data_IF_470726383853
#
_entry.id   IF_470726383853
#
_cell.length_a   1.000
_cell.length_b   1.000
_cell.length_c   1.000
_cell.angle_alpha   90.00
_cell.angle_beta   90.00
_cell.angle_gamma   90.00
#
_symmetry.space_group_name_H-M   'P 1'
#
loop_
_entity.id
_entity.type
_entity.pdbx_description
1 polymer ?
#
# COMPACT_ATOMS: atom_id res chain seq x y z
N UNK A 1 1.24 24.05 42.87
CA UNK A 1 1.42 22.94 43.59
C UNK A 1 2.28 22.80 44.44
N UNK A 2 2.62 23.80 45.82
CA UNK A 2 3.75 23.19 46.33
C UNK A 2 3.61 21.64 47.14
N UNK A 3 4.77 20.64 46.85
CA UNK A 3 4.64 19.36 47.40
C UNK A 3 5.25 19.70 48.47
N UNK A 4 6.42 20.30 48.51
CA UNK A 4 7.60 20.63 49.66
C UNK A 4 7.05 20.50 51.33
N UNK A 5 6.20 21.99 50.93
CA UNK A 5 5.68 22.40 52.51
C UNK A 5 3.97 22.20 53.06
N UNK A 6 3.16 21.35 51.69
CA UNK A 6 1.76 20.99 52.04
C UNK A 6 1.70 19.32 52.26
N UNK A 7 1.24 19.33 53.48
CA UNK A 7 0.42 17.72 53.38
C UNK A 7 -0.63 17.67 53.42
N UNK A 8 -1.24 18.57 52.52
CA UNK A 8 -3.07 18.23 51.88
C UNK A 8 -3.44 19.30 50.74
N UNK A 9 -4.07 18.37 50.12
CA UNK A 9 -4.25 19.09 48.70
C UNK A 9 -5.73 18.81 48.71
N UNK A 10 -6.49 19.80 47.74
CA UNK A 10 -7.85 20.32 47.61
C UNK A 10 -7.89 19.93 46.11
N UNK A 11 -8.67 19.39 45.50
CA UNK A 11 -8.74 18.79 43.93
C UNK A 11 -10.01 19.35 43.77
N UNK A 12 -10.68 20.35 42.86
CA UNK A 12 -12.12 20.49 42.34
C UNK A 12 -12.17 19.94 41.28
N UNK A 13 -13.08 18.99 40.84
CA UNK A 13 -13.59 18.58 39.51
C UNK A 13 -14.91 19.00 39.74
N UNK A 14 -15.27 19.73 38.11
CA UNK A 14 -16.51 19.54 38.10
C UNK A 14 -16.88 18.18 37.29
N UNK A 15 -17.90 17.60 37.46
CA UNK A 15 -18.22 16.54 36.63
C UNK A 15 -19.73 16.62 36.37
N UNK A 16 -20.01 16.16 35.08
CA UNK A 16 -20.49 16.26 34.08
C UNK A 16 -21.57 14.81 34.42
N UNK A 17 -22.96 14.73 35.11
CA UNK A 17 -23.71 13.92 34.56
C UNK A 17 -24.79 13.68 33.63
N UNK A 18 -24.50 12.69 32.65
CA UNK A 18 -25.72 12.34 31.54
C UNK A 18 -26.82 12.23 32.51
N UNK A 19 -27.59 12.76 31.79
CA UNK A 19 -29.30 12.45 32.31
C UNK A 19 -29.51 10.72 31.70
N UNK A 20 -30.61 10.07 32.76
CA UNK A 20 -30.65 9.07 32.17
C UNK A 20 -31.28 9.14 30.86
N UNK A 21 -31.38 8.93 29.62
CA UNK A 21 -31.67 8.39 28.65
C UNK A 21 -32.84 7.37 28.33
N UNK A 22 -34.39 7.43 28.83
CA UNK A 22 -34.86 6.67 28.63
C UNK A 22 -35.46 6.11 27.15
N UNK A 23 -34.96 5.76 26.26
CA UNK A 23 -34.92 5.55 24.77
C UNK A 23 -36.18 4.27 24.82
N UNK A 24 -37.65 4.03 24.98
CA UNK A 24 -38.87 3.29 24.05
C UNK A 24 -38.89 2.92 23.10
N UNK A 25 -38.14 2.06 22.57
CA UNK A 25 -38.41 1.74 20.49
C UNK A 25 -39.41 1.04 21.10
N UNK A 26 -40.21 1.17 20.02
CA UNK A 26 -41.58 0.12 19.56
C UNK A 26 -41.85 -0.19 18.64
N UNK A 27 -42.60 -1.07 18.39
CA UNK A 27 -43.15 -1.39 16.55
C UNK A 27 -43.05 -0.51 15.79
N UNK A 28 -43.30 0.82 15.96
CA UNK A 28 -43.77 1.52 15.10
C UNK A 28 -42.69 2.87 14.92
N UNK A 29 -41.70 2.50 15.31
CA UNK A 29 -40.43 3.20 14.92
C UNK A 29 -39.50 2.17 13.95
N UNK A 30 -39.65 3.14 12.78
CA UNK A 30 -38.68 2.74 11.67
C UNK A 30 -36.98 3.15 11.80
N UNK A 31 -36.22 2.12 11.77
CA UNK A 31 -35.24 2.02 11.23
C UNK A 31 -34.36 1.88 9.55
N UNK A 32 -34.10 2.85 9.03
CA UNK A 32 -33.36 2.32 7.80
C UNK A 32 -31.68 1.84 7.95
N UNK A 33 -32.40 0.42 7.26
CA UNK A 33 -31.26 -0.45 6.95
C UNK A 33 -30.51 -0.28 5.76
N UNK A 34 -29.74 0.18 5.86
CA UNK A 34 -28.89 -0.09 4.15
C UNK A 34 -28.14 -1.33 3.57
N UNK A 35 -28.34 -1.59 2.70
CA UNK A 35 -28.17 -2.86 1.88
C UNK A 35 -26.68 -2.45 0.90
N UNK A 36 -25.86 -3.14 1.05
CA UNK A 36 -24.74 -2.57 0.27
C UNK A 36 -24.64 -3.83 -0.85
N UNK A 37 -24.49 -3.54 -2.06
CA UNK A 37 -24.55 -4.37 -3.17
C UNK A 37 -23.14 -4.70 -3.65
N UNK A 38 -22.43 -6.04 -3.40
CA UNK A 38 -21.29 -6.29 -4.03
C UNK A 38 -20.95 -6.17 -5.10
N UNK A 39 -20.30 -5.48 -6.09
CA UNK A 39 -20.19 -5.30 -7.59
C UNK A 39 -18.70 -6.27 -7.86
N UNK A 40 -18.59 -6.37 -8.80
CA UNK A 40 -17.18 -6.85 -9.71
C UNK A 40 -15.91 -6.35 -8.89
N UNK A 41 -16.30 -5.20 -9.37
CA UNK A 41 -14.76 -4.00 -9.08
C UNK A 41 -14.64 -4.44 -7.58
N UNK A 42 -15.31 -4.66 -6.62
CA UNK A 42 -14.53 -4.58 -5.29
C UNK A 42 -14.22 -6.35 -5.05
N UNK A 43 -14.73 -7.02 -5.54
CA UNK A 43 -14.22 -8.50 -5.91
C UNK A 43 -13.24 -8.50 -6.09
N UNK A 44 -13.13 -7.72 -7.52
CA UNK A 44 -11.44 -7.89 -7.87
C UNK A 44 -10.41 -7.63 -7.41
N UNK A 45 -10.92 -6.39 -6.67
CA UNK A 45 -9.60 -5.51 -5.52
C UNK A 45 -9.44 -6.58 -4.32
N UNK A 46 -10.44 -7.22 -3.51
CA UNK A 46 -10.41 -8.08 -2.87
C UNK A 46 -9.40 -9.52 -2.92
N UNK A 47 -9.89 -9.75 -4.61
CA UNK A 47 -9.39 -11.00 -5.05
C UNK A 47 -7.32 -10.48 -4.90
N UNK A 48 -7.35 -9.61 -6.02
CA UNK A 48 -6.04 -9.10 -5.74
C UNK A 48 -5.57 -8.79 -5.20
N UNK A 49 -5.76 -8.16 -3.77
CA UNK A 49 -5.33 -7.40 -2.30
C UNK A 49 -4.89 -9.04 -2.26
N UNK A 50 -5.70 -10.01 -1.62
CA UNK A 50 -5.09 -11.44 -1.32
C UNK A 50 -3.84 -11.91 -1.88
N UNK A 51 -4.20 -11.94 -3.32
CA UNK A 51 -3.63 -12.98 -4.21
C UNK A 51 -1.97 -12.54 -4.24
N UNK A 52 -2.41 -10.73 -4.15
CA UNK A 52 -0.72 -9.97 -4.10
C UNK A 52 0.40 -10.38 -2.76
N UNK A 53 -0.52 -11.05 -1.83
CA UNK A 53 0.32 -11.54 -0.43
C UNK A 53 1.18 -12.65 -1.03
N UNK A 54 0.55 -13.58 -1.72
CA UNK A 54 1.23 -14.76 -2.06
C UNK A 54 1.63 -14.69 -3.74
N UNK A 55 2.28 -13.93 -4.15
CA UNK A 55 2.80 -13.23 -4.98
C UNK A 55 4.74 -13.74 -4.72
N UNK A 56 4.90 -13.89 -5.99
CA UNK A 56 6.47 -13.07 -6.04
C UNK A 56 7.16 -13.02 -6.83
N UNK A 57 8.41 -11.57 -6.49
CA UNK A 57 9.16 -11.00 -7.71
C UNK A 57 10.20 -12.28 -8.13
N UNK A 58 10.12 -11.75 -9.66
CA UNK A 58 10.51 -12.92 -10.35
C UNK A 58 11.82 -12.12 -10.95
N UNK A 59 13.27 -12.12 -11.83
CA UNK A 59 14.19 -11.73 -12.19
C UNK A 59 13.36 -11.53 -13.85
N UNK A 60 13.64 -10.94 -14.95
CA UNK A 60 13.31 -10.42 -16.44
C UNK A 60 14.44 -9.74 -16.68
N UNK A 61 14.41 -10.09 -18.36
CA UNK A 61 15.36 -9.81 -19.05
C UNK A 61 14.97 -8.02 -19.16
N UNK A 62 13.25 -7.63 -19.59
CA UNK A 62 13.18 -6.82 -20.39
C UNK A 62 11.71 -5.94 -19.36
N UNK A 63 11.67 -4.67 -19.53
CA UNK A 63 11.33 -3.36 -19.07
C UNK A 63 9.78 -3.55 -19.44
N UNK A 64 8.63 -4.59 -18.20
CA UNK A 64 7.61 -4.21 -18.80
C UNK A 64 6.70 -2.87 -17.80
N UNK A 65 5.42 -2.44 -17.73
CA UNK A 65 4.64 -1.09 -17.07
C UNK A 65 4.64 -1.41 -15.59
N UNK A 66 4.92 -2.71 -15.32
CA UNK A 66 4.26 -3.11 -13.49
C UNK A 66 5.94 -3.51 -12.30
N UNK A 67 6.92 -3.19 -13.82
CA UNK A 67 8.24 -4.02 -12.89
C UNK A 67 9.04 -2.67 -11.88
N UNK A 68 9.42 -3.34 -10.87
CA UNK A 68 10.38 -2.50 -10.49
C UNK A 68 12.07 -2.87 -10.33
N UNK A 69 12.78 -1.59 -10.71
CA UNK A 69 14.24 -1.61 -11.36
C UNK A 69 14.85 -1.35 -9.89
N UNK A 70 16.43 -2.36 -10.10
CA UNK A 70 17.40 -1.68 -9.37
C UNK A 70 18.20 -1.19 -10.39
N UNK A 71 19.00 0.20 -9.67
CA UNK A 71 19.19 1.10 -11.12
C UNK A 71 20.81 1.63 -10.41
N UNK A 72 21.86 1.99 -10.79
CA UNK A 72 22.90 2.56 -10.89
C UNK A 72 23.17 4.02 -10.90
N UNK A 73 22.55 5.09 -9.91
CA UNK A 73 22.88 6.43 -10.57
C UNK A 73 24.01 7.17 -10.95
N UNK A 74 24.64 7.96 -11.50
CA UNK A 74 25.69 8.21 -11.91
C UNK A 74 25.96 9.79 -12.34
N UNK A 75 26.02 10.63 -11.32
CA UNK A 75 26.69 12.08 -11.93
C UNK A 75 28.10 12.45 -11.49
N UNK A 76 28.59 12.90 -12.10
CA UNK A 76 29.91 13.07 -12.01
C UNK A 76 31.22 12.35 -10.96
N UNK A 77 31.13 12.35 -9.98
CA UNK A 77 31.56 11.60 -8.91
C UNK A 77 31.26 11.19 -8.03
N UNK A 78 29.93 11.33 -8.30
CA UNK A 78 28.46 10.72 -6.88
C UNK A 78 28.19 9.44 -8.16
N UNK A 79 27.74 8.14 -7.22
CA UNK A 79 27.52 7.46 -7.34
C UNK A 79 26.68 6.27 -6.81
N UNK A 80 25.47 6.17 -6.64
CA UNK A 80 24.24 5.38 -5.93
C UNK A 80 24.69 4.30 -6.51
N UNK A 81 24.92 2.96 -6.22
CA UNK A 81 24.47 1.68 -6.44
C UNK A 81 23.05 1.01 -5.83
N UNK A 82 22.58 0.00 -6.41
CA UNK A 82 21.25 -0.86 -5.99
C UNK A 82 20.07 0.75 -5.70
N UNK A 83 19.76 1.96 -6.38
CA UNK A 83 19.03 2.15 -6.13
C UNK A 83 17.61 1.80 -6.64
N UNK A 84 16.20 1.89 -6.34
CA UNK A 84 15.04 1.48 -6.36
C UNK A 84 14.52 2.70 -7.55
N UNK A 85 13.75 2.01 -8.12
CA UNK A 85 12.34 2.48 -9.35
C UNK A 85 11.44 2.08 -9.64
N UNK A 86 10.74 2.01 -8.82
CA UNK A 86 9.19 1.60 -9.18
C UNK A 86 8.71 2.01 -10.37
N UNK A 87 7.94 1.62 -11.31
CA UNK A 87 7.07 1.78 -12.03
C UNK A 87 5.90 1.91 -12.10
N UNK A 88 5.58 1.29 -10.98
CA UNK A 88 3.83 1.27 -10.31
C UNK A 88 3.68 2.83 -10.03
N UNK A 89 2.61 3.37 -10.54
CA UNK A 89 2.03 4.81 -10.28
C UNK A 89 3.15 5.97 -10.42
N UNK A 90 3.64 5.37 -11.83
CA UNK A 90 4.52 6.23 -12.83
C UNK A 90 2.82 6.65 -14.15
N UNK A 91 2.59 7.78 -14.71
CA UNK A 91 1.78 7.93 -15.74
C UNK A 91 2.56 7.21 -17.17
N UNK A 92 1.63 7.19 -18.25
CA UNK A 92 2.44 6.64 -19.42
C UNK A 92 3.15 7.48 -20.08
N UNK A 93 3.50 8.74 -19.94
CA UNK A 93 4.15 9.27 -20.64
C UNK A 93 5.86 8.96 -19.70
N UNK A 94 5.49 9.42 -17.96
CA UNK A 94 7.01 9.00 -16.93
C UNK A 94 7.38 8.06 -17.28
N UNK A 95 6.65 6.37 -17.82
CA UNK A 95 7.05 5.42 -17.74
C UNK A 95 7.74 5.28 -19.30
N UNK A 96 7.62 5.69 -20.45
CA UNK A 96 7.80 5.20 -21.89
C UNK A 96 9.43 5.27 -21.80
N UNK A 97 10.19 6.09 -21.46
CA UNK A 97 11.32 5.94 -21.77
C UNK A 97 11.88 4.61 -21.29
N UNK A 98 11.38 4.10 -20.59
CA UNK A 98 11.58 2.65 -19.64
C UNK A 98 11.51 1.38 -20.18
N UNK A 99 10.49 1.54 -21.04
CA UNK A 99 9.99 0.39 -21.51
C UNK A 99 10.52 -0.17 -22.55
N UNK A 100 10.66 -1.52 -22.47
CA UNK A 100 11.59 -2.17 -23.48
C UNK A 100 12.93 -2.13 -23.15
N UNK A 101 13.54 -1.58 -22.50
CA UNK A 101 14.61 -1.74 -22.33
C UNK A 101 15.23 -2.79 -21.15
N UNK A 102 16.43 -2.99 -21.26
CA UNK A 102 17.33 -4.16 -20.63
C UNK A 102 18.04 -3.81 -20.01
N UNK A 103 18.41 -5.40 -18.97
CA UNK A 103 19.46 -5.29 -18.03
C UNK A 103 20.88 -4.96 -18.67
N UNK A 104 21.53 -3.61 -18.34
CA UNK A 104 22.49 -2.89 -18.68
C UNK A 104 22.22 -1.80 -19.37
N UNK A 105 21.20 -1.49 -20.17
CA UNK A 105 20.93 -0.58 -20.59
C UNK A 105 20.73 1.11 -19.92
N UNK A 106 21.46 1.90 -20.54
CA UNK A 106 21.69 3.08 -19.81
C UNK A 106 20.53 4.52 -20.42
N UNK A 107 20.27 5.41 -19.80
CA UNK A 107 19.84 6.84 -19.88
C UNK A 107 20.03 7.55 -19.13
N UNK A 108 19.79 9.19 -19.79
CA UNK A 108 19.41 9.86 -18.71
C UNK A 108 18.18 10.44 -17.72
N UNK A 109 18.05 10.61 -16.91
CA UNK A 109 17.41 10.78 -15.95
C UNK A 109 16.78 12.34 -14.90
N UNK A 110 15.92 12.94 -14.88
CA UNK A 110 16.03 13.77 -14.20
C UNK A 110 15.48 13.02 -12.73
N UNK A 111 16.10 13.11 -11.73
CA UNK A 111 15.52 12.28 -10.48
C UNK A 111 14.65 13.01 -9.53
N UNK A 112 14.08 14.32 -9.87
CA UNK A 112 13.13 15.04 -9.70
C UNK A 112 11.87 14.09 -9.86
N UNK A 113 11.39 13.94 -11.05
CA UNK A 113 10.31 13.02 -11.47
C UNK A 113 10.51 11.78 -11.30
N UNK A 114 11.34 10.82 -11.12
CA UNK A 114 11.52 9.70 -10.82
C UNK A 114 10.82 9.88 -8.99
N UNK A 115 11.57 10.63 -7.95
CA UNK A 115 11.49 10.67 -7.02
C UNK A 115 11.04 11.90 -6.54
N UNK A 116 9.31 11.71 -6.52
CA UNK A 116 8.78 13.16 -6.23
C UNK A 116 8.61 14.40 -4.48
N UNK A 117 8.83 13.54 -4.21
CA UNK A 117 9.40 13.69 -2.75
C UNK A 117 11.14 14.50 -2.03
N UNK A 118 11.24 15.42 -1.53
CA UNK A 118 12.84 15.20 -1.16
C UNK A 118 13.06 14.34 -0.11
N UNK A 119 11.93 13.89 0.78
CA UNK A 119 12.95 12.83 1.44
C UNK A 119 12.81 11.13 0.81
N UNK A 120 12.19 11.05 -0.72
CA UNK A 120 12.68 9.92 -1.48
C UNK A 120 13.55 10.62 -2.09
N UNK A 121 14.24 11.20 -2.91
CA UNK A 121 15.34 11.75 -3.20
C UNK A 121 16.58 11.53 -2.50
N UNK A 122 16.45 12.28 -1.55
CA UNK A 122 17.80 11.82 0.01
C UNK A 122 18.54 10.73 -0.17
N UNK A 123 16.70 9.69 0.36
CA UNK A 123 16.98 8.09 0.51
C UNK A 123 17.29 7.42 -0.90
N UNK A 124 17.11 7.66 -1.88
CA UNK A 124 17.49 7.36 -2.75
C UNK A 124 18.73 7.47 -3.79
N UNK A 125 19.49 8.98 -3.38
CA UNK A 125 20.77 9.40 -3.88
C UNK A 125 21.60 9.16 -2.45
N UNK A 126 21.02 8.64 -1.43
CA UNK A 126 21.90 8.11 -0.28
C UNK A 126 22.23 9.50 0.58
N UNK A 127 21.71 10.68 0.44
CA UNK A 127 22.17 12.14 0.80
C UNK A 127 21.08 12.47 1.95
N UNK A 128 21.44 13.45 2.85
CA UNK A 128 20.49 14.18 3.26
C UNK A 128 19.54 15.40 2.75
N UNK A 129 18.03 15.11 3.39
CA UNK A 129 17.35 16.26 2.35
C UNK A 129 18.09 17.68 2.12
N UNK A 130 18.72 18.41 3.31
CA UNK A 130 19.31 19.14 3.44
C UNK A 130 20.47 19.45 1.67
N UNK A 131 21.00 18.16 1.79
CA UNK A 131 22.22 18.49 0.49
C UNK A 131 21.43 18.02 -0.41
N UNK A 132 20.56 17.93 -0.88
CA UNK A 132 19.60 17.96 -2.20
C UNK A 132 19.60 19.82 -3.24
N UNK A 133 19.57 20.73 -1.98
CA UNK A 133 19.81 22.13 -2.52
C UNK A 133 20.99 22.51 -3.11
N UNK A 134 20.85 22.61 -4.23
CA UNK A 134 22.10 22.53 -5.15
C UNK A 134 22.28 21.97 -6.43
N UNK A 135 22.00 20.44 -5.84
CA UNK A 135 22.61 19.25 -6.68
C UNK A 135 21.83 19.34 -8.16
N UNK A 136 22.73 18.95 -9.08
CA UNK A 136 22.11 18.92 -10.47
C UNK A 136 21.08 17.42 -10.25
N UNK A 137 19.57 17.20 -10.48
CA UNK A 137 18.96 16.75 -10.91
C UNK A 137 19.41 15.78 -11.85
N UNK A 138 19.57 15.84 -13.05
CA UNK A 138 20.52 15.13 -14.05
C UNK A 138 21.14 13.66 -14.06
N UNK A 139 21.19 12.54 -13.90
CA UNK A 139 21.63 11.54 -13.27
C UNK A 139 21.74 10.55 -14.70
N UNK A 140 22.86 9.75 -14.85
CA UNK A 140 23.16 8.38 -16.20
C UNK A 140 22.32 7.60 -14.69
N UNK A 141 21.24 6.92 -15.53
CA UNK A 141 20.54 6.34 -14.73
C UNK A 141 21.08 4.54 -15.65
N UNK A 142 21.04 3.58 -15.03
CA UNK A 142 21.84 2.35 -15.75
C UNK A 142 21.31 0.79 -15.18
N UNK A 143 20.54 0.41 -15.74
CA UNK A 143 19.53 -0.88 -14.98
C UNK A 143 20.11 -1.78 -15.02
N UNK A 144 20.28 -2.40 -13.52
CA UNK A 144 20.97 -3.33 -13.27
C UNK A 144 20.39 -4.67 -12.83
N UNK A 145 18.79 -4.14 -12.55
CA UNK A 145 18.06 -5.63 -11.87
C UNK A 145 16.70 -5.29 -12.59
N UNK A 146 16.08 -6.29 -13.04
CA UNK A 146 14.26 -6.34 -13.16
C UNK A 146 13.58 -6.73 -12.91
N UNK A 147 13.20 -6.48 -12.07
CA UNK A 147 11.84 -7.73 -11.29
C UNK A 147 10.52 -7.01 -10.91
N UNK A 148 9.63 -8.15 -12.04
CA UNK A 148 8.10 -8.28 -12.19
C UNK A 148 7.75 -9.39 -11.13
N UNK A 149 6.44 -8.63 -10.60
CA UNK A 149 5.62 -9.24 -9.63
C UNK A 149 4.81 -10.19 -10.42
N UNK A 150 5.19 -11.38 -10.01
CA UNK A 150 3.84 -12.49 -10.65
C UNK A 150 3.24 -12.80 -9.29
N UNK A 151 1.50 -12.65 -9.56
CA UNK A 151 0.51 -13.00 -9.05
C UNK A 151 0.36 -14.83 -9.34
N UNK A 152 0.47 -15.02 -7.95
CA UNK A 152 0.12 -16.80 -7.84
C UNK A 152 -0.98 -17.40 -8.76
N UNK A 153 -0.94 -18.42 -9.25
CA UNK A 153 -1.85 -19.30 -9.97
C UNK A 153 -2.42 -19.88 -9.15
N UNK A 154 -3.99 -19.63 -9.41
CA UNK A 154 -5.15 -20.65 -8.84
C UNK A 154 -5.15 -22.37 -8.72
N UNK A 155 -3.66 -22.75 -8.49
CA UNK A 155 -3.79 -23.84 -8.78
C UNK A 155 -3.51 -25.06 -7.10
N UNK A 156 -3.29 -25.52 -6.97
CA UNK A 156 -3.30 -26.87 -5.54
C UNK A 156 -2.08 -26.16 -4.88
N UNK A 157 -1.17 -25.82 -5.23
CA UNK A 157 -0.10 -25.23 -4.51
C UNK A 157 -0.87 -24.09 -3.84
N UNK A 158 -0.90 -23.29 -4.50
CA UNK A 158 -1.32 -21.44 -3.96
C UNK A 158 -2.51 -22.30 -2.82
N UNK A 159 -3.68 -23.04 -2.71
CA UNK A 159 -4.27 -23.08 -1.94
C UNK A 159 -4.06 -23.71 -0.91
N UNK A 160 -3.07 -24.59 -0.67
CA UNK A 160 -2.15 -25.26 0.14
C UNK A 160 -1.89 -24.09 1.03
N UNK A 161 -0.71 -23.43 0.32
CA UNK A 161 -0.25 -22.57 1.22
C UNK A 161 -1.02 -20.91 1.44
N UNK A 162 -2.34 -20.74 0.80
CA UNK A 162 -3.14 -19.62 1.15
C UNK A 162 -3.98 -20.38 2.23
N UNK A 163 -4.15 -21.00 2.54
CA UNK A 163 -5.32 -22.03 3.55
C UNK A 163 -4.95 -23.57 3.85
N UNK A 164 -3.73 -23.53 4.45
CA UNK A 164 -2.77 -24.66 5.36
C UNK A 164 -4.44 -25.25 6.27
N UNK A 165 -5.49 -25.45 6.19
CA UNK A 165 -6.50 -25.94 6.67
C UNK A 165 -7.02 -26.55 5.78
N UNK A 166 -7.21 -26.43 4.64
CA UNK A 166 -7.82 -27.35 3.51
C UNK A 166 -8.92 -26.83 3.68
N UNK A 167 -9.36 -25.93 4.00
CA UNK A 167 -11.09 -25.16 3.80
C UNK A 167 -11.38 -24.76 2.57
N UNK A 168 -10.23 -23.99 1.80
CA UNK A 168 -10.62 -23.83 0.83
C UNK A 168 -9.70 -24.36 -0.42
N UNK A 169 -9.87 -25.53 -1.35
CA UNK A 169 -9.09 -26.06 -2.59
C UNK A 169 -9.23 -25.91 -3.84
N UNK A 170 -10.57 -24.98 -4.29
CA UNK A 170 -10.80 -24.61 -5.56
C UNK A 170 -11.13 -23.15 -5.67
N UNK A 171 -10.73 -22.74 -7.02
CA UNK A 171 -11.21 -21.06 -7.46
C UNK A 171 -12.64 -20.93 -6.48
N UNK A 172 -13.79 -21.97 -6.96
CA UNK A 172 -14.95 -21.57 -6.64
C UNK A 172 -15.42 -21.05 -5.41
N UNK A 173 -14.55 -21.78 -3.86
CA UNK A 173 -14.56 -22.06 -2.82
C UNK A 173 -13.68 -20.55 -2.85
N UNK A 174 -12.88 -20.40 -3.07
CA UNK A 174 -12.13 -19.34 -3.10
C UNK A 174 -13.13 -18.09 -3.60
N UNK A 175 -13.70 -17.65 -4.38
CA UNK A 175 -14.25 -16.80 -4.57
C UNK A 175 -15.72 -17.03 -3.71
N UNK A 176 -16.50 -17.93 -2.87
CA UNK A 176 -17.01 -17.89 -2.40
C UNK A 176 -16.58 -17.26 -0.85
N UNK A 177 -15.39 -17.34 -0.65
CA UNK A 177 -14.47 -17.16 0.57
C UNK A 177 -14.65 -15.81 0.37
N UNK A 178 -14.08 -15.01 -1.02
CA UNK A 178 -13.83 -13.74 -1.21
C UNK A 178 -15.13 -12.66 -0.58
N UNK A 179 -16.17 -13.02 -0.77
CA UNK A 179 -17.48 -12.91 -0.96
C UNK A 179 -18.05 -12.48 0.54
N UNK A 180 -17.40 -13.86 1.12
CA UNK A 180 -18.18 -13.77 2.63
C UNK A 180 -16.93 -12.68 3.62
N UNK A 181 -15.97 -12.60 2.80
CA UNK A 181 -15.12 -11.28 3.47
C UNK A 181 -15.58 -10.03 3.30
N UNK A 182 -15.76 -10.05 2.28
CA UNK A 182 -16.60 -8.50 1.49
C UNK A 182 -17.98 -8.50 2.49
N UNK A 183 -18.61 -9.11 2.58
CA UNK A 183 -19.83 -9.19 2.88
C UNK A 183 -19.85 -9.10 4.57
N UNK A 184 -19.05 -9.74 5.50
CA UNK A 184 -18.44 -9.34 7.26
C UNK A 184 -18.14 -8.03 6.88
N UNK A 185 -16.67 -7.07 6.17
CA UNK A 185 -16.27 -5.92 6.55
C UNK A 185 -17.46 -5.30 5.98
N UNK A 186 -18.56 -4.69 5.09
CA UNK A 186 -19.39 -4.45 4.69
C UNK A 186 -20.73 -4.56 5.61
N UNK A 187 -21.19 -5.34 6.52
CA UNK A 187 -22.01 -6.07 7.88
C UNK A 187 -21.35 -4.94 8.55
N UNK A 188 -19.95 -4.61 9.08
CA UNK A 188 -19.13 -3.84 10.00
C UNK A 188 -19.70 -2.70 10.00
N UNK A 189 -19.80 -2.08 8.56
CA UNK A 189 -19.84 -0.59 8.27
C UNK A 189 -20.83 -0.26 8.44
N UNK A 190 -22.05 -1.03 7.69
CA UNK A 190 -23.44 -0.96 8.22
C UNK A 190 -24.13 -1.15 9.25
N UNK A 191 -23.58 -1.24 10.10
CA UNK A 191 -23.59 -1.58 11.92
C UNK A 191 -23.30 0.22 12.16
N UNK A 192 -22.08 0.44 11.87
CA UNK A 192 -21.79 1.85 12.11
C UNK A 192 -22.81 3.22 12.30
N UNK A 193 -23.34 2.50 10.59
CA UNK A 193 -24.29 3.68 10.12
C UNK A 193 -26.03 3.76 11.13
N UNK A 194 -25.86 2.92 12.04
CA UNK A 194 -27.17 2.70 12.64
C UNK A 194 -27.21 3.15 13.63
#
# INVERSE_FOLDING_TARGET
>A
LDFDNNTEYEFVFEVGIAPEIAIKLSKKDKITKYNIQIEDKMRDGYRSNFMNRYGKLVDVDSIEKEDALEVTLEQGDHKVEEAYVGLVGMNDEERAPFLGKKVGDSMDVDVTKLYKTPAQRAAALGVKENELEGMDPNYKLTVTRIRRFEAPEMNEEFFKMAFPDGDITTPEAFEAYINEQITRDLSRETEFLL
#
